data_IF_415139009442
#
_entry.id   IF_415139009442
#
_cell.length_a   1.000
_cell.length_b   1.000
_cell.length_c   1.000
_cell.angle_alpha   90.00
_cell.angle_beta   90.00
_cell.angle_gamma   90.00
#
_symmetry.space_group_name_H-M   'P 1'
#
loop_
_entity.id
_entity.type
_entity.pdbx_description
1 polymer ?
#
# COMPACT_ATOMS: atom_id res chain seq x y z
N UNK A 1 -4.50 10.35 -24.36
CA UNK A 1 -3.57 9.92 -24.40
C UNK A 1 -2.14 9.64 -23.63
N UNK A 2 -1.71 10.80 -23.10
CA UNK A 2 -0.32 10.56 -22.21
C UNK A 2 -0.82 9.72 -21.23
N UNK A 3 -1.82 8.81 -20.66
CA UNK A 3 -1.90 8.49 -19.62
C UNK A 3 -2.10 6.81 -19.62
N UNK A 4 -2.46 6.96 -20.95
CA UNK A 4 -2.52 5.32 -21.71
C UNK A 4 -1.24 4.76 -21.73
N UNK A 5 -0.08 5.84 -22.45
CA UNK A 5 1.49 4.89 -22.94
C UNK A 5 2.12 4.90 -21.69
N UNK A 6 2.10 6.11 -20.09
CA UNK A 6 2.53 5.15 -19.20
C UNK A 6 2.44 3.90 -18.94
N UNK A 7 0.77 3.33 -18.96
CA UNK A 7 0.85 2.03 -18.37
C UNK A 7 0.99 0.68 -19.13
N UNK A 8 1.01 1.59 -20.51
CA UNK A 8 1.75 0.46 -21.45
C UNK A 8 3.04 0.17 -21.37
N UNK A 9 4.11 1.27 -21.19
CA UNK A 9 5.66 1.10 -20.70
C UNK A 9 5.43 0.49 -19.90
N UNK A 10 4.97 0.51 -18.76
CA UNK A 10 5.01 0.00 -17.05
C UNK A 10 4.41 -1.83 -17.83
N UNK A 11 3.51 -1.71 -18.47
CA UNK A 11 2.88 -3.21 -18.86
C UNK A 11 4.43 -3.95 -19.80
N UNK A 12 4.65 -2.89 -20.72
CA UNK A 12 5.81 -3.89 -21.28
C UNK A 12 7.10 -4.26 -21.04
N UNK A 13 7.74 -3.03 -19.70
CA UNK A 13 8.77 -3.17 -19.22
C UNK A 13 8.53 -4.80 -18.27
N UNK A 14 7.83 -4.86 -17.73
CA UNK A 14 7.48 -5.77 -16.90
C UNK A 14 6.83 -7.08 -17.48
N UNK A 15 6.87 -7.47 -18.90
CA UNK A 15 6.75 -8.07 -19.83
C UNK A 15 7.63 -8.90 -20.41
N UNK A 16 8.76 -8.05 -20.67
CA UNK A 16 10.18 -8.16 -20.88
C UNK A 16 11.41 -8.68 -20.22
N UNK A 17 10.89 -8.04 -19.02
CA UNK A 17 11.64 -9.04 -17.57
C UNK A 17 11.22 -10.21 -17.41
N UNK A 18 9.98 -10.33 -17.75
CA UNK A 18 9.49 -12.43 -17.81
C UNK A 18 9.84 -13.03 -18.79
N UNK A 19 9.94 -12.39 -20.14
CA UNK A 19 11.08 -13.56 -21.34
C UNK A 19 12.09 -13.78 -21.27
N UNK A 20 12.76 -13.48 -20.24
CA UNK A 20 14.26 -14.04 -19.96
C UNK A 20 13.81 -15.14 -18.87
N UNK A 21 13.96 -16.49 -19.59
CA UNK A 21 14.11 -17.71 -18.87
C UNK A 21 12.78 -18.34 -17.73
N UNK A 22 11.47 -17.82 -18.06
CA UNK A 22 10.64 -17.83 -17.01
C UNK A 22 10.58 -18.77 -15.91
N UNK A 23 11.37 -20.23 -16.19
CA UNK A 23 11.22 -21.21 -15.11
C UNK A 23 12.34 -20.56 -13.84
N UNK A 24 13.68 -20.22 -14.74
CA UNK A 24 14.55 -19.79 -13.56
C UNK A 24 13.86 -18.44 -12.69
N UNK A 25 13.49 -17.47 -13.37
CA UNK A 25 12.53 -16.09 -12.53
C UNK A 25 12.01 -16.91 -11.44
N UNK A 26 11.02 -17.15 -11.78
CA UNK A 26 9.74 -17.72 -10.64
C UNK A 26 10.06 -18.27 -9.81
N UNK A 27 11.28 -19.52 -9.98
CA UNK A 27 11.92 -19.99 -8.90
C UNK A 27 12.62 -19.32 -8.26
N UNK A 28 13.84 -18.46 -8.52
CA UNK A 28 14.44 -17.98 -8.12
C UNK A 28 13.98 -16.56 -7.16
N UNK A 29 12.97 -16.19 -7.67
CA UNK A 29 12.55 -14.97 -7.16
C UNK A 29 11.19 -15.19 -6.23
N UNK A 30 10.30 -15.83 -6.79
CA UNK A 30 8.73 -16.19 -5.62
C UNK A 30 8.83 -17.50 -5.13
N UNK A 31 9.03 -18.68 -6.10
CA UNK A 31 9.10 -20.01 -5.21
C UNK A 31 10.01 -20.89 -4.77
N UNK A 32 11.13 -20.30 -5.43
CA UNK A 32 12.60 -21.25 -4.42
C UNK A 32 12.57 -21.80 -2.84
N UNK A 33 13.51 -22.25 -2.91
CA UNK A 33 14.05 -22.54 -1.56
C UNK A 33 14.62 -21.46 -1.18
N UNK A 34 14.80 -20.62 -0.39
CA UNK A 34 15.55 -19.38 0.09
C UNK A 34 16.74 -19.67 0.56
N UNK A 35 17.83 -18.86 0.12
CA UNK A 35 18.86 -18.95 1.10
C UNK A 35 18.79 -18.60 2.25
N UNK A 36 20.01 -19.21 3.53
CA UNK A 36 20.42 -19.19 4.37
C UNK A 36 19.71 -17.78 5.17
N UNK A 37 19.38 -17.93 6.53
CA UNK A 37 18.41 -16.54 7.05
C UNK A 37 19.59 -15.17 6.76
N UNK A 38 19.01 -14.29 6.34
CA UNK A 38 19.98 -13.24 5.82
C UNK A 38 20.04 -12.24 7.28
N UNK A 39 20.89 -11.20 7.45
CA UNK A 39 20.73 -10.60 8.44
C UNK A 39 19.89 -9.57 8.80
N UNK A 40 19.85 -9.63 10.10
CA UNK A 40 19.09 -8.31 10.08
C UNK A 40 19.69 -7.20 9.58
N UNK A 41 18.08 -6.61 8.72
CA UNK A 41 17.91 -5.53 7.90
C UNK A 41 17.26 -4.28 7.81
N UNK A 42 17.87 -3.32 7.23
CA UNK A 42 16.95 -1.93 7.95
C UNK A 42 16.19 -2.12 5.83
N UNK A 43 14.43 -1.72 5.98
CA UNK A 43 14.20 -2.09 4.36
C UNK A 43 13.43 -0.34 4.34
N UNK A 44 13.27 0.57 3.20
CA UNK A 44 12.78 1.36 3.28
C UNK A 44 12.13 1.41 1.78
N UNK A 45 11.03 2.23 2.34
CA UNK A 45 9.92 1.79 0.74
C UNK A 45 9.07 3.38 0.59
N UNK A 46 9.53 3.51 -0.90
CA UNK A 46 8.36 4.39 -1.51
C UNK A 46 7.16 3.99 -2.53
N UNK A 47 5.97 4.30 -2.17
CA UNK A 47 4.91 4.46 -3.05
C UNK A 47 4.74 5.51 -4.04
N UNK A 48 5.14 5.11 -5.27
CA UNK A 48 4.95 5.83 -6.04
C UNK A 48 4.09 6.11 -7.04
N UNK A 49 2.86 5.55 -6.70
CA UNK A 49 1.30 5.79 -7.09
C UNK A 49 0.49 7.02 -6.56
N UNK A 50 1.36 6.93 -4.90
CA UNK A 50 0.77 8.50 -4.24
C UNK A 50 1.13 9.28 -4.69
N UNK A 51 2.25 9.78 -5.91
CA UNK A 51 2.40 11.02 -6.26
C UNK A 51 1.47 11.03 -7.61
N UNK A 52 1.16 10.06 -7.95
CA UNK A 52 0.29 10.16 -9.06
C UNK A 52 -1.61 11.02 -8.46
N UNK A 53 -1.61 10.43 -7.12
CA UNK A 53 -2.35 11.23 -6.67
C UNK A 53 -2.37 12.61 -5.58
N UNK A 54 -1.41 13.20 -5.82
CA UNK A 54 -0.88 14.75 -5.52
C UNK A 54 -0.44 14.54 -4.12
N UNK A 55 0.13 13.53 -3.91
CA UNK A 55 0.82 13.13 -2.70
C UNK A 55 2.19 12.50 -2.82
N UNK A 56 2.20 11.59 -1.86
CA UNK A 56 3.97 10.84 -1.12
C UNK A 56 3.50 10.18 0.05
N UNK A 57 4.42 9.09 0.11
CA UNK A 57 4.78 8.12 1.06
C UNK A 57 5.61 7.44 1.27
N UNK A 58 5.77 6.33 2.11
CA UNK A 58 6.69 5.50 2.43
C UNK A 58 6.39 4.88 3.58
N UNK A 59 7.50 3.92 3.69
CA UNK A 59 7.79 3.14 4.81
C UNK A 59 9.19 2.86 5.22
N UNK A 60 9.64 2.47 6.47
CA UNK A 60 10.57 1.85 7.36
C UNK A 60 10.14 0.26 7.85
N UNK A 61 11.02 -0.10 7.70
CA UNK A 61 11.10 -1.29 8.64
C UNK A 61 12.45 -2.26 8.86
N UNK A 62 11.44 -3.06 9.62
CA UNK A 62 13.43 -4.11 10.33
C UNK A 62 12.80 -5.03 10.25
N UNK A 63 14.02 -5.81 9.14
CA UNK A 63 13.59 -7.24 8.91
C UNK A 63 14.39 -8.92 9.84
N UNK A 64 14.24 -9.62 10.42
CA UNK A 64 14.60 -10.79 10.80
C UNK A 64 14.00 -11.64 10.71
N UNK A 65 14.59 -12.53 10.29
CA UNK A 65 14.26 -14.36 9.91
C UNK A 65 13.31 -13.82 8.73
N UNK A 66 12.31 -14.60 8.85
CA UNK A 66 11.24 -14.34 7.55
C UNK A 66 10.08 -13.50 7.91
N UNK A 67 10.35 -12.30 9.27
CA UNK A 67 9.72 -11.56 9.47
C UNK A 67 9.74 -9.63 9.07
N UNK A 68 8.91 -9.04 9.36
CA UNK A 68 9.34 -7.59 8.45
C UNK A 68 8.49 -7.03 9.63
N UNK A 69 8.92 -6.15 10.26
CA UNK A 69 7.76 -5.19 11.62
C UNK A 69 8.10 -3.91 10.80
N UNK A 70 7.47 -2.99 10.20
CA UNK A 70 7.76 -1.35 10.69
C UNK A 70 6.48 -0.51 10.42
N UNK A 71 7.04 0.81 9.87
CA UNK A 71 5.73 1.51 10.27
C UNK A 71 5.87 2.44 8.43
N UNK A 72 4.20 2.90 8.16
CA UNK A 72 3.43 3.27 7.33
C UNK A 72 3.58 4.82 7.93
N UNK A 73 3.68 5.99 6.54
CA UNK A 73 3.13 7.41 6.55
C UNK A 73 2.77 7.72 5.19
N UNK A 74 2.19 7.91 5.32
CA UNK A 74 1.50 8.80 3.77
C UNK A 74 0.72 10.16 3.92
N UNK A 75 0.57 10.76 2.80
CA UNK A 75 -0.24 11.99 2.47
C UNK A 75 -0.62 11.90 1.16
N UNK A 76 -2.24 12.14 1.10
CA UNK A 76 -2.62 12.20 -0.51
C UNK A 76 -3.92 12.46 -0.87
N UNK A 77 -4.67 12.79 -1.84
CA UNK A 77 -5.55 13.31 -2.25
C UNK A 77 -6.34 11.53 -3.25
N UNK A 78 -7.19 10.97 -2.11
CA UNK A 78 -7.87 9.84 -2.95
C UNK A 78 -8.61 10.25 -4.09
N UNK A 79 -8.44 9.56 -4.85
CA UNK A 79 -9.25 9.72 -6.32
C UNK A 79 -10.99 9.20 -5.94
N UNK A 80 -11.76 10.05 -6.67
CA UNK A 80 -13.21 9.36 -6.11
C UNK A 80 -13.47 8.32 -6.11
N UNK A 81 -12.76 7.30 -7.28
CA UNK A 81 -12.83 6.04 -7.16
C UNK A 81 -12.58 5.57 -5.95
N UNK A 82 -11.29 5.48 -5.30
CA UNK A 82 -10.94 5.24 -3.71
C UNK A 82 -11.90 5.79 -2.57
N UNK A 83 -12.27 6.82 -2.79
CA UNK A 83 -13.43 7.27 -1.72
C UNK A 83 -14.32 6.28 -1.23
N UNK A 84 -14.78 5.53 -2.43
CA UNK A 84 -16.07 4.73 -2.37
C UNK A 84 -15.71 3.35 -1.55
N UNK A 85 -14.78 3.29 -1.55
CA UNK A 85 -14.19 2.25 -0.54
C UNK A 85 -13.87 2.89 0.79
N UNK A 86 -13.92 3.71 1.13
CA UNK A 86 -13.90 4.46 2.35
C UNK A 86 -14.88 4.99 3.02
N UNK A 87 -15.92 5.44 2.32
CA UNK A 87 -17.30 6.46 2.24
C UNK A 87 -18.39 5.40 1.52
N UNK A 88 -19.35 5.48 1.82
CA UNK A 88 -20.79 5.32 1.38
C UNK A 88 -21.57 6.13 1.40
N UNK A 89 -22.50 6.49 0.21
CA UNK A 89 -23.32 7.62 0.45
C UNK A 89 -22.81 9.14 0.52
N UNK A 90 -21.55 9.47 -0.18
CA UNK A 90 -20.71 10.42 0.07
C UNK A 90 -20.23 11.44 -1.53
N UNK A 91 -21.52 10.70 -2.61
CA UNK A 91 -21.17 11.43 -3.58
C UNK A 91 -21.43 13.22 -3.93
N UNK A 92 -21.50 14.04 -2.35
CA UNK A 92 -21.50 15.44 -2.20
C UNK A 92 -20.33 15.75 -1.36
N UNK A 93 -19.95 14.38 -0.80
CA UNK A 93 -18.33 14.76 -0.06
C UNK A 93 -17.08 14.75 -1.02
N UNK A 94 -16.52 15.60 -0.95
CA UNK A 94 -14.99 15.52 -1.04
C UNK A 94 -13.88 15.41 -0.07
N UNK A 95 -12.67 14.37 -0.42
CA UNK A 95 -11.75 13.99 0.40
C UNK A 95 -11.05 14.81 -0.15
N UNK A 96 -10.25 16.05 0.70
CA UNK A 96 -9.89 16.71 0.26
C UNK A 96 -8.42 16.52 -0.03
N UNK A 97 -7.32 15.73 1.39
CA UNK A 97 -6.72 14.97 2.01
C UNK A 97 -7.13 13.99 3.11
N UNK A 98 -6.21 12.58 2.81
CA UNK A 98 -5.95 11.65 3.64
C UNK A 98 -4.71 11.88 3.99
N UNK A 99 -4.50 11.84 5.26
CA UNK A 99 -2.92 11.28 6.10
C UNK A 99 -3.04 9.85 6.76
N UNK A 100 -2.07 9.40 6.55
CA UNK A 100 -2.01 7.98 7.46
C UNK A 100 -0.90 8.11 7.75
N UNK A 101 -0.52 7.37 9.53
CA UNK A 101 0.56 6.75 10.00
C UNK A 101 0.01 5.35 10.50
N UNK A 102 0.21 4.22 9.91
CA UNK A 102 0.13 2.86 10.12
C UNK A 102 1.53 2.08 10.69
N UNK A 103 1.22 0.99 11.44
CA UNK A 103 1.89 -0.18 11.59
C UNK A 103 1.47 -1.76 10.69
N UNK A 104 2.88 -2.17 10.60
CA UNK A 104 2.76 -3.35 9.68
C UNK A 104 3.41 -4.74 10.37
N UNK A 105 3.27 -5.89 9.73
CA UNK A 105 3.78 -7.03 10.00
C UNK A 105 3.62 -8.01 8.81
N UNK A 106 5.08 -8.19 8.41
CA UNK A 106 5.10 -9.33 7.04
C UNK A 106 5.51 -10.92 7.33
N UNK A 107 4.93 -11.37 6.80
CA UNK A 107 5.61 -13.16 7.34
C UNK A 107 6.21 -13.42 6.12
N UNK A 108 7.21 -13.83 5.59
CA UNK A 108 7.82 -14.31 4.25
C UNK A 108 7.97 -15.56 4.40
N UNK A 109 7.24 -16.69 3.06
CA UNK A 109 7.53 -17.48 2.90
C UNK A 109 9.05 -18.16 2.58
N UNK A 110 9.65 -17.34 1.98
CA UNK A 110 11.07 -17.42 1.96
C UNK A 110 11.84 -16.93 3.17
N UNK A 111 13.24 -17.57 3.39
CA UNK A 111 13.78 -16.90 4.59
C UNK A 111 15.01 -15.83 3.77
N UNK A 112 14.54 -15.72 3.05
CA UNK A 112 15.66 -14.73 1.95
C UNK A 112 14.97 -13.44 1.55
N UNK A 113 13.52 -13.34 2.26
CA UNK A 113 12.49 -12.60 2.31
C UNK A 113 12.03 -11.60 1.15
N UNK A 114 12.04 -12.79 0.20
CA UNK A 114 11.90 -12.88 -1.25
C UNK A 114 10.54 -13.71 -1.52
N UNK A 115 9.90 -13.22 -2.73
CA UNK A 115 8.52 -13.91 -3.02
C UNK A 115 7.53 -13.26 -2.24
N UNK A 116 6.66 -14.56 -2.18
CA UNK A 116 5.18 -14.44 -1.66
C UNK A 116 5.36 -14.14 0.05
N UNK A 117 4.62 -13.48 0.75
CA UNK A 117 4.53 -13.02 1.75
C UNK A 117 2.84 -12.81 2.38
N UNK A 118 2.74 -12.95 3.25
CA UNK A 118 1.62 -12.47 4.11
C UNK A 118 1.74 -11.45 5.48
N UNK A 119 0.78 -10.55 5.68
CA UNK A 119 0.80 -9.99 6.49
C UNK A 119 -0.40 -9.26 7.21
N UNK A 120 -0.31 -8.34 7.90
CA UNK A 120 -0.94 -7.32 8.38
C UNK A 120 -0.56 -5.86 8.78
N UNK A 121 -1.35 -5.07 8.28
CA UNK A 121 -1.28 -3.44 8.45
C UNK A 121 -2.29 -2.49 9.20
N UNK A 122 -1.95 -1.75 9.75
CA UNK A 122 -3.67 -0.80 10.25
C UNK A 122 -2.71 0.20 11.08
N UNK A 123 -4.01 1.67 11.18
CA UNK A 123 -3.23 2.58 11.54
C UNK A 123 -4.72 3.13 11.87
N UNK A 124 -4.31 4.54 12.34
CA UNK A 124 -5.46 5.56 12.44
C UNK A 124 -4.93 6.37 11.03
N UNK A 125 -6.26 6.70 10.22
CA UNK A 125 -6.22 8.01 9.58
C UNK A 125 -6.91 8.95 9.28
N UNK A 126 -6.68 10.03 9.04
CA UNK A 126 -7.06 11.53 9.50
C UNK A 126 -7.97 12.18 7.33
N UNK A 127 -8.85 11.71 7.65
CA UNK A 127 -9.64 12.62 6.13
C UNK A 127 -10.21 14.00 6.40
N UNK A 128 -9.62 14.74 5.55
CA UNK A 128 -10.17 15.95 5.52
C UNK A 128 -11.47 16.40 4.15
N UNK A 129 -12.72 16.55 4.85
CA UNK A 129 -13.85 16.39 4.12
C UNK A 129 -14.42 17.68 3.79
N UNK A 130 -14.86 17.42 3.07
CA UNK A 130 -15.76 19.29 2.37
C UNK A 130 -16.86 18.52 1.78
N UNK A 131 -17.95 19.32 2.32
CA UNK A 131 -19.42 19.10 1.92
C UNK A 131 -19.38 20.38 0.50
N UNK A 132 -19.81 19.19 -0.57
CA UNK A 132 -19.60 20.03 -2.02
C UNK A 132 -20.92 20.81 -2.47
N UNK A 133 -21.93 20.90 -1.51
CA UNK A 133 -23.09 22.15 -1.42
C UNK A 133 -22.70 23.18 -0.46
N UNK A 134 -22.71 22.89 1.06
CA UNK A 134 -22.29 24.01 1.79
C UNK A 134 -20.92 24.53 1.49
N UNK A 135 -19.78 23.86 1.37
CA UNK A 135 -18.68 24.16 1.83
C UNK A 135 -18.10 23.44 2.89
N UNK A 136 -18.74 23.32 3.75
CA UNK A 136 -18.69 22.71 5.41
C UNK A 136 -17.14 22.02 5.55
N UNK A 137 -16.27 22.19 6.06
CA UNK A 137 -15.24 20.91 6.49
C UNK A 137 -15.24 20.40 7.58
N UNK A 138 -14.73 19.21 7.35
CA UNK A 138 -14.17 18.37 8.53
C UNK A 138 -13.03 17.58 8.88
N UNK A 139 -12.37 17.08 9.45
CA UNK A 139 -11.58 16.44 9.79
C UNK A 139 -12.06 15.22 10.55
N UNK A 140 -12.16 14.21 10.06
CA UNK A 140 -12.57 12.45 10.86
C UNK A 140 -11.49 11.65 10.38
N UNK A 141 -11.31 11.39 11.87
CA UNK A 141 -10.62 9.64 12.01
C UNK A 141 -11.19 8.21 11.42
N UNK A 142 -10.39 7.49 11.12
CA UNK A 142 -11.08 6.56 11.28
C UNK A 142 -9.78 4.88 11.30
N UNK A 143 -10.27 4.09 12.12
CA UNK A 143 -8.98 3.06 11.97
C UNK A 143 -8.99 1.84 11.15
N UNK A 144 -8.22 1.42 10.69
CA UNK A 144 -8.33 0.16 9.92
C UNK A 144 -7.27 -1.30 10.52
N UNK A 145 -7.98 -2.09 10.01
CA UNK A 145 -6.91 -3.28 10.04
C UNK A 145 -6.96 -3.93 8.76
N UNK A 146 -5.87 -4.60 8.13
CA UNK A 146 -5.84 -4.60 6.73
C UNK A 146 -4.86 -6.07 7.05
N UNK A 147 -5.24 -7.43 6.89
CA UNK A 147 -5.15 -8.72 6.59
C UNK A 147 -4.59 -8.13 4.82
N UNK A 148 -3.19 -8.88 4.36
CA UNK A 148 -2.64 -8.61 3.11
C UNK A 148 -1.82 -10.09 2.57
N UNK A 149 -1.86 -9.74 1.57
CA UNK A 149 -0.83 -10.60 0.99
C UNK A 149 0.20 -10.44 -0.24
N UNK A 150 1.43 -10.73 -0.43
CA UNK A 150 2.11 -9.30 -1.46
C UNK A 150 3.21 -10.28 -1.88
N UNK A 151 4.16 -9.59 -2.86
CA UNK A 151 5.13 -10.56 -3.74
C UNK A 151 5.98 -9.71 -3.53
N UNK A 152 7.01 -9.73 -3.42
CA UNK A 152 8.39 -9.02 -3.22
C UNK A 152 9.53 -9.55 -4.35
N UNK A 153 9.92 -9.15 -5.11
CA UNK A 153 10.96 -9.47 -6.10
C UNK A 153 12.24 -8.22 -6.42
N UNK A 154 13.32 -8.66 -6.52
CA UNK A 154 14.64 -7.95 -6.66
C UNK A 154 15.12 -8.03 -8.13
N UNK A 155 14.56 -7.09 -9.04
CA UNK A 155 14.77 -6.81 -10.29
C UNK A 155 16.62 -6.19 -10.40
N UNK A 156 17.44 -6.00 -9.50
CA UNK A 156 18.73 -5.17 -9.49
C UNK A 156 19.30 -5.61 -8.45
N UNK A 157 20.45 -6.61 -8.29
CA UNK A 157 20.72 -6.84 -7.00
C UNK A 157 20.25 -7.35 -6.16
N UNK A 158 20.73 -7.24 -4.54
CA UNK A 158 20.16 -7.93 -3.69
C UNK A 158 19.39 -6.58 -2.69
N UNK A 159 19.71 -5.48 -3.39
CA UNK A 159 19.29 -4.61 -2.35
C UNK A 159 18.05 -3.52 -2.76
N UNK A 160 17.59 -3.37 -3.71
CA UNK A 160 17.04 -2.67 -4.55
C UNK A 160 15.43 -4.01 -5.25
N UNK A 161 14.26 -4.00 -4.24
CA UNK A 161 13.17 -4.66 -4.93
C UNK A 161 11.86 -3.68 -4.95
N UNK A 162 10.79 -4.29 -5.96
CA UNK A 162 10.07 -3.69 -6.11
C UNK A 162 8.81 -5.20 -5.16
N UNK A 163 7.74 -4.77 -4.86
CA UNK A 163 6.61 -5.28 -4.23
C UNK A 163 5.54 -4.76 -4.57
N UNK A 164 4.64 -5.85 -4.42
CA UNK A 164 3.10 -5.68 -5.03
C UNK A 164 2.46 -6.56 -3.76
N UNK A 165 1.68 -5.94 -3.08
CA UNK A 165 0.65 -6.49 -2.64
C UNK A 165 -1.20 -5.79 -2.62
N UNK A 166 -1.63 -6.75 -1.93
CA UNK A 166 -3.74 -6.51 -1.96
C UNK A 166 -4.07 -7.44 -0.51
N UNK A 167 -5.41 -6.55 -0.01
CA UNK A 167 -5.83 -7.01 0.84
C UNK A 167 -7.46 -6.28 1.07
N UNK A 168 -7.74 -6.65 2.47
CA UNK A 168 -9.02 -5.72 2.52
C UNK A 168 -8.98 -5.52 3.78
N UNK A 169 -9.08 -4.20 3.37
CA UNK A 169 -9.57 -2.83 4.83
C UNK A 169 -10.68 -3.36 5.61
N UNK A 170 -10.89 -3.73 6.89
CA UNK A 170 -11.31 -3.67 8.24
C UNK A 170 -11.66 -2.43 8.84
N UNK A 171 -12.38 -1.38 8.40
CA UNK A 171 -13.16 -0.34 9.36
C UNK A 171 -12.88 -1.10 11.08
N UNK A 172 -12.03 -0.23 12.05
CA UNK A 172 -12.07 -0.71 13.86
C UNK A 172 -12.75 0.15 14.68
N UNK A 173 -12.73 1.67 13.70
CA UNK A 173 -13.47 2.92 14.56
C UNK A 173 -13.33 3.94 13.06
N UNK A 174 -14.19 5.10 13.55
CA UNK A 174 -14.86 6.23 13.27
C UNK A 174 -15.94 5.39 11.92
N UNK A 175 -17.11 4.70 12.29
CA UNK A 175 -17.60 3.78 11.71
C UNK A 175 -19.10 4.33 11.26
N UNK A 176 -19.61 5.34 11.83
CA UNK A 176 -20.97 6.05 12.31
C UNK A 176 -21.23 6.51 11.05
N UNK A 177 -22.31 7.09 10.35
CA UNK A 177 -23.33 7.87 9.88
C UNK A 177 -22.49 9.00 10.81
N UNK A 178 -22.23 10.16 9.60
CA UNK A 178 -22.05 11.50 9.86
C UNK A 178 -22.78 12.52 8.73
N UNK A 179 -22.64 13.24 9.77
CA UNK A 179 -23.53 14.55 8.63
C UNK A 179 -22.80 15.68 8.86
N UNK A 180 -22.16 15.96 7.63
CA UNK A 180 -21.26 17.10 7.50
C UNK A 180 -21.88 18.27 6.23
N UNK A 181 -22.32 19.53 6.66
CA UNK A 181 -22.73 20.27 6.47
C UNK A 181 -24.69 20.20 5.77
N UNK A 182 -24.58 19.71 4.48
CA UNK A 182 -26.00 19.00 3.93
C UNK A 182 -26.11 17.53 4.08
N UNK A 183 -25.03 17.43 3.72
CA UNK A 183 -24.73 15.76 3.36
C UNK A 183 -24.79 14.98 4.45
N UNK A 184 -25.82 13.70 4.30
CA UNK A 184 -25.47 12.57 5.30
C UNK A 184 -24.32 11.44 4.72
N UNK A 185 -23.69 10.97 5.35
CA UNK A 185 -22.75 10.09 4.76
C UNK A 185 -22.28 8.81 5.79
N UNK A 186 -22.07 7.49 5.24
CA UNK A 186 -21.49 6.30 6.10
C UNK A 186 -19.92 6.55 5.90
N UNK A 187 -19.49 6.18 7.29
CA UNK A 187 -18.03 6.22 7.50
C UNK A 187 -17.63 4.51 7.06
N UNK A 188 -18.72 3.64 7.55
CA UNK A 188 -18.57 2.17 7.42
C UNK A 188 -17.93 1.53 6.70
N UNK A 189 -17.42 1.99 5.48
CA UNK A 189 -16.95 1.25 4.25
C UNK A 189 -15.68 0.63 4.66
N UNK A 190 -15.53 -0.44 3.80
CA UNK A 190 -14.31 -1.27 3.86
C UNK A 190 -14.39 -1.99 2.78
N UNK A 191 -13.05 -2.37 2.31
CA UNK A 191 -12.93 -2.94 0.82
C UNK A 191 -11.52 -3.45 0.57
N UNK A 192 -11.91 -3.89 -0.70
CA UNK A 192 -10.19 -4.11 -1.21
C UNK A 192 -9.81 -2.63 -1.49
N UNK A 193 -7.74 -3.24 -1.17
CA UNK A 193 -6.93 -2.37 -1.52
C UNK A 193 -5.67 -2.59 -2.02
N UNK A 194 -4.67 -2.16 -2.44
CA UNK A 194 -3.87 -2.84 -3.34
C UNK A 194 -2.57 -1.74 -3.37
N UNK A 195 -1.29 -1.99 -3.29
CA UNK A 195 -0.18 -1.60 -2.57
C UNK A 195 0.79 -1.91 -3.93
N UNK A 196 1.78 -1.05 -4.53
CA UNK A 196 2.94 -1.17 -5.28
C UNK A 196 3.84 -0.22 -4.43
N UNK A 197 5.03 -0.61 -4.69
CA UNK A 197 6.30 -0.22 -3.69
C UNK A 197 7.37 -0.36 -4.54
N UNK A 198 8.09 0.62 -4.37
CA UNK A 198 9.86 0.27 -5.00
C UNK A 198 10.71 0.76 -3.16
N UNK A 199 11.21 -0.37 -2.96
CA UNK A 199 12.14 0.16 -1.72
C UNK A 199 13.40 -0.59 -2.05
N UNK A 200 14.76 0.00 -0.99
CA UNK A 200 15.54 -0.79 -0.80
C UNK A 200 16.05 -1.33 0.66
N UNK A 201 16.98 -2.34 1.25
CA UNK A 201 17.18 -2.73 2.11
C UNK A 201 18.66 -2.58 2.44
N UNK A 202 18.96 -2.56 3.80
CA UNK A 202 20.62 -2.17 4.26
C UNK A 202 20.44 -3.61 5.58
N UNK A 203 21.96 -4.19 5.22
CA UNK A 203 21.79 -4.94 6.28
C UNK A 203 22.77 -3.63 7.39
N UNK A 204 22.18 -4.44 8.73
CA UNK A 204 22.60 -3.86 9.93
C UNK A 204 23.35 -4.43 10.70
N UNK A 205 24.61 -4.07 10.51
CA UNK A 205 26.09 -4.90 11.64
C UNK A 205 25.26 -4.85 13.08
#
# INVERSE_FOLDING_TARGET
MKKSILILAVVSITTSLFAQDKTSFLQSQILGKGKDPTPLQLSVDAYPFLFLSKGGGGSIGIEFGNWQVGAIGFSVVPPDYIKNTFFQNANEIKVSRNNAVEIFVNYYLRKDRKGIYTGIMGGPEWFMLEDKISGAKETIVKSYVVPRMGVRFFPFKKIFYADASFGWSFNISGTETKKLGQTNFNASAGGFIYFLQAGARFDLK
#
